data_IF_453387204572
#
_entry.id   IF_453387204572
#
_cell.length_a   1.000
_cell.length_b   1.000
_cell.length_c   1.000
_cell.angle_alpha   90.00
_cell.angle_beta   90.00
_cell.angle_gamma   90.00
#
_symmetry.space_group_name_H-M   'P 1'
#
loop_
_entity.id
_entity.type
_entity.pdbx_description
1 polymer ?
#
# COMPACT_ATOMS: atom_id res chain seq x y z
N UNK A 1 -1.88 2.16 -2.88
CA UNK A 1 -1.59 3.54 -3.34
C UNK A 1 -1.97 3.88 -4.29
N UNK A 2 -2.53 5.69 -4.62
CA UNK A 2 -3.10 6.22 -5.59
C UNK A 2 -1.99 6.55 -6.74
N UNK A 3 -1.93 5.72 -8.00
CA UNK A 3 -0.89 7.12 -8.93
C UNK A 3 -0.84 7.95 -8.50
N UNK A 4 -0.43 8.88 -9.04
CA UNK A 4 -0.14 10.35 -8.66
C UNK A 4 -0.26 10.73 -10.78
N UNK A 5 -0.89 11.34 -11.30
CA UNK A 5 -0.76 12.09 -12.46
C UNK A 5 0.04 13.67 -12.52
N UNK A 6 -0.01 13.89 -11.47
CA UNK A 6 0.48 15.33 -11.44
C UNK A 6 2.10 15.14 -11.24
N UNK A 7 2.75 15.28 -12.21
CA UNK A 7 4.39 15.07 -11.80
C UNK A 7 4.89 16.40 -10.95
N UNK A 8 4.72 17.52 -11.25
CA UNK A 8 4.83 18.84 -10.31
C UNK A 8 4.58 18.68 -8.89
N UNK A 9 4.19 17.92 -8.37
CA UNK A 9 4.00 17.38 -7.07
C UNK A 9 6.17 16.98 -6.46
N UNK A 10 6.89 15.60 -7.61
CA UNK A 10 7.71 15.09 -7.86
C UNK A 10 9.12 16.54 -8.05
N UNK A 11 8.57 17.17 -9.04
CA UNK A 11 9.53 18.52 -9.27
C UNK A 11 9.92 19.40 -8.23
N UNK A 12 8.61 19.65 -7.64
CA UNK A 12 8.80 20.75 -6.10
C UNK A 12 9.48 19.90 -5.48
N UNK A 13 9.36 18.27 -4.65
CA UNK A 13 9.65 17.78 -3.90
C UNK A 13 11.65 17.76 -4.44
N UNK A 14 11.83 17.76 -5.55
CA UNK A 14 13.03 17.57 -6.28
C UNK A 14 13.88 18.77 -5.69
N UNK A 15 13.20 19.95 -5.92
CA UNK A 15 13.90 21.54 -6.38
C UNK A 15 14.07 21.97 -4.17
N UNK A 16 12.84 21.87 -3.72
CA UNK A 16 12.94 21.71 -2.31
C UNK A 16 14.01 21.33 -1.25
N UNK A 17 14.31 19.97 -1.69
CA UNK A 17 15.45 19.04 -1.33
C UNK A 17 16.72 19.50 -1.81
N UNK A 18 17.01 19.84 -3.29
CA UNK A 18 18.20 20.91 -3.39
C UNK A 18 18.39 22.04 -2.73
N UNK A 19 17.07 22.79 -2.63
CA UNK A 19 17.27 24.07 -1.94
C UNK A 19 17.30 24.65 -0.62
N UNK A 20 17.03 23.30 0.23
CA UNK A 20 16.44 23.31 1.46
C UNK A 20 17.13 22.08 1.87
N UNK A 21 17.91 21.50 1.91
CA UNK A 21 18.93 19.86 1.81
C UNK A 21 17.69 19.59 3.68
N UNK A 22 17.37 18.17 3.28
CA UNK A 22 16.80 17.38 5.07
C UNK A 22 17.86 17.41 5.56
N UNK A 23 17.81 17.54 7.05
CA UNK A 23 18.41 16.59 7.97
C UNK A 23 19.37 15.13 7.65
N UNK A 24 20.93 15.44 7.89
CA UNK A 24 20.61 14.14 6.74
C UNK A 24 22.23 13.50 8.12
N UNK A 25 22.71 12.53 8.18
CA UNK A 25 23.64 12.10 8.62
C UNK A 25 24.71 10.73 7.54
N UNK A 26 25.62 10.56 7.81
CA UNK A 26 26.31 9.70 7.07
C UNK A 26 26.99 8.61 8.20
N UNK A 27 26.65 7.53 8.14
CA UNK A 27 26.64 6.30 8.51
C UNK A 27 27.33 4.89 7.56
N UNK A 28 28.61 4.69 8.06
CA UNK A 28 29.48 3.41 7.66
C UNK A 28 29.35 3.73 5.60
N UNK A 29 29.40 4.98 5.45
CA UNK A 29 29.37 5.89 4.26
C UNK A 29 28.25 5.48 3.45
N UNK A 30 27.07 5.42 4.24
CA UNK A 30 25.71 5.47 3.80
C UNK A 30 25.06 7.07 4.60
N UNK A 31 24.55 7.66 3.58
CA UNK A 31 23.80 9.09 3.67
C UNK A 31 22.05 8.55 4.11
N UNK A 32 21.93 8.82 5.84
CA UNK A 32 20.76 8.26 6.07
C UNK A 32 19.78 10.33 6.22
N UNK A 33 18.88 10.59 5.35
CA UNK A 33 18.16 11.27 5.17
C UNK A 33 16.84 11.42 6.45
N UNK A 34 16.24 12.42 6.99
CA UNK A 34 14.85 12.51 7.46
C UNK A 34 14.17 12.34 6.58
N UNK A 35 12.95 11.50 6.14
CA UNK A 35 11.55 11.84 5.28
C UNK A 35 11.40 13.16 5.57
N UNK A 36 11.02 13.55 4.08
CA UNK A 36 10.40 14.97 3.55
C UNK A 36 8.95 14.37 3.29
N UNK A 37 7.72 15.17 3.69
CA UNK A 37 6.63 15.31 3.13
C UNK A 37 6.37 15.43 1.64
N UNK A 38 5.67 14.44 0.89
CA UNK A 38 5.11 15.10 -0.29
C UNK A 38 4.36 15.68 -0.66
N UNK A 39 3.82 16.34 -1.03
CA UNK A 39 2.91 17.79 -1.35
C UNK A 39 1.65 16.89 -2.06
N UNK A 40 0.69 17.19 -1.72
CA UNK A 40 -0.42 16.44 -2.09
C UNK A 40 -1.15 16.79 -3.81
N UNK A 41 -0.78 16.01 -4.44
CA UNK A 41 -0.91 16.58 -5.86
C UNK A 41 -2.39 16.36 -6.19
N UNK A 42 -2.65 17.37 -7.55
CA UNK A 42 -3.82 18.30 -7.34
C UNK A 42 -4.81 16.95 -8.22
N UNK A 43 -4.37 16.16 -9.00
CA UNK A 43 -5.09 14.85 -9.22
C UNK A 43 -4.63 13.47 -9.00
N UNK A 44 -5.44 13.14 -8.41
CA UNK A 44 -5.24 11.71 -8.24
C UNK A 44 -5.51 10.76 -9.40
N UNK A 45 -3.92 10.33 -9.36
CA UNK A 45 -4.43 8.67 -10.98
C UNK A 45 -5.08 7.42 -10.09
N UNK A 46 -5.23 6.47 -10.91
CA UNK A 46 -5.86 5.22 -10.84
C UNK A 46 -5.32 4.43 -9.31
N UNK A 47 -5.92 3.88 -8.61
CA UNK A 47 -5.64 2.75 -7.45
C UNK A 47 -4.77 2.22 -8.57
N UNK A 48 -2.93 2.04 -7.50
CA UNK A 48 -2.27 1.11 -8.65
C UNK A 48 -1.30 -0.34 -7.15
N UNK A 49 -1.93 -1.34 -7.51
CA UNK A 49 -1.15 -2.39 -6.45
C UNK A 49 0.22 -2.16 -6.19
N UNK A 50 0.87 -2.11 -5.05
CA UNK A 50 1.92 -1.73 -4.64
C UNK A 50 2.49 -2.53 -3.00
N UNK A 51 3.41 -2.42 -2.69
CA UNK A 51 3.89 -3.45 -1.38
C UNK A 51 3.69 -4.91 -1.91
N UNK A 52 4.72 -5.64 -2.96
CA UNK A 52 4.88 -6.86 -2.84
C UNK A 52 5.52 -7.64 -1.64
N UNK A 53 5.98 -6.78 -1.00
CA UNK A 53 6.55 -7.76 -0.06
C UNK A 53 6.60 -8.98 1.04
N UNK A 54 5.15 -8.82 0.96
CA UNK A 54 4.24 -9.89 1.31
C UNK A 54 3.51 -11.12 0.44
N UNK A 55 4.21 -10.58 -1.20
CA UNK A 55 2.65 -11.35 -1.89
C UNK A 55 3.42 -12.94 -1.93
N UNK A 56 2.41 -13.90 -2.51
CA UNK A 56 2.80 -14.70 -2.13
C UNK A 56 1.96 -16.04 -3.54
N UNK A 57 2.07 -16.93 -3.77
CA UNK A 57 1.45 -18.10 -4.92
C UNK A 57 0.22 -18.08 -4.31
N UNK A 58 -0.64 -17.85 -4.45
CA UNK A 58 -2.17 -18.01 -4.64
C UNK A 58 -2.72 -19.37 -4.82
N UNK A 59 -2.34 -20.27 -5.22
CA UNK A 59 -2.31 -21.43 -5.93
C UNK A 59 -2.16 -22.59 -4.52
N UNK A 60 -1.11 -22.05 -3.67
CA UNK A 60 -0.42 -22.81 -2.76
C UNK A 60 -1.54 -22.31 -1.72
N UNK A 61 -1.85 -23.21 -0.56
CA UNK A 61 -1.94 -23.11 0.70
C UNK A 61 -1.26 -22.35 1.62
N UNK A 62 -1.62 -21.63 2.77
CA UNK A 62 -0.84 -20.79 3.58
C UNK A 62 -1.58 -20.72 4.93
N UNK A 63 -0.68 -21.33 6.13
CA UNK A 63 -1.15 -21.13 7.44
C UNK A 63 -0.57 -19.97 8.33
N UNK A 64 0.26 -18.91 7.96
CA UNK A 64 0.89 -17.69 8.25
C UNK A 64 -0.26 -16.75 8.98
N UNK A 65 -0.29 -15.84 9.63
CA UNK A 65 -0.55 -14.78 10.19
C UNK A 65 -0.09 -13.54 8.43
N UNK A 66 -1.00 -12.96 8.07
CA UNK A 66 -0.83 -12.48 6.74
C UNK A 66 -1.75 -11.11 6.90
N UNK A 67 -2.44 -11.11 7.74
CA UNK A 67 -3.79 -10.00 7.35
C UNK A 67 -3.77 -9.11 8.86
N UNK A 68 -4.02 -7.47 8.72
CA UNK A 68 -3.94 -7.10 10.04
C UNK A 68 -5.12 -7.21 10.30
N UNK A 69 -5.34 -6.98 11.79
CA UNK A 69 -7.04 -7.35 12.26
C UNK A 69 -8.31 -7.04 11.75
N UNK A 70 -8.11 -5.89 11.42
CA UNK A 70 -9.43 -5.18 10.60
C UNK A 70 -10.07 -6.11 9.48
N UNK A 71 -8.61 -6.46 8.90
CA UNK A 71 -8.95 -6.84 7.21
C UNK A 71 -8.95 -8.59 7.51
N UNK A 72 -8.57 -9.33 8.95
CA UNK A 72 -8.75 -10.58 9.15
C UNK A 72 -9.87 -11.24 8.45
N UNK A 73 -9.28 -12.47 7.48
CA UNK A 73 -10.53 -12.79 7.12
C UNK A 73 -10.77 -14.06 8.37
N UNK A 74 -11.99 -14.72 7.84
CA UNK A 74 -12.20 -15.66 9.18
C UNK A 74 -11.42 -17.18 9.26
N UNK A 75 -11.30 -17.24 7.84
CA UNK A 75 -10.28 -18.41 7.29
C UNK A 75 -8.90 -18.66 8.58
N UNK A 76 -8.32 -17.09 8.37
CA UNK A 76 -6.82 -16.91 8.90
C UNK A 76 -7.04 -16.73 10.65
N UNK A 77 -8.47 -16.55 10.85
CA UNK A 77 -8.32 -16.06 12.12
C UNK A 77 -8.81 -17.08 13.10
N UNK A 78 -9.18 -18.86 12.53
CA UNK A 78 -9.34 -19.60 12.74
C UNK A 78 -8.00 -20.95 12.67
N UNK A 79 -6.87 -19.77 12.14
CA UNK A 79 -5.56 -20.61 11.67
C UNK A 79 -5.64 -21.98 10.84
N UNK A 80 -6.99 -21.94 9.84
CA UNK A 80 -7.18 -22.90 8.79
C UNK A 80 -6.60 -22.27 7.46
N UNK A 81 -6.03 -23.16 6.76
CA UNK A 81 -5.45 -23.37 5.60
C UNK A 81 -6.06 -22.27 4.52
N UNK A 82 -5.68 -21.02 3.86
CA UNK A 82 -5.81 -20.56 3.38
C UNK A 82 -5.15 -19.54 2.35
N UNK A 83 -5.73 -19.39 1.04
CA UNK A 83 -5.13 -18.82 -0.30
C UNK A 83 -5.71 -17.65 -0.49
N UNK A 84 -5.78 -17.87 -1.75
CA UNK A 84 -6.70 -16.22 -2.52
C UNK A 84 -7.41 -15.43 -2.20
N UNK A 85 -8.55 -16.09 -1.62
CA UNK A 85 -9.92 -16.11 -0.84
C UNK A 85 -9.92 -15.00 -0.02
N UNK A 86 -8.74 -15.03 1.16
CA UNK A 86 -8.21 -13.48 1.71
C UNK A 86 -8.48 -12.68 1.30
N UNK A 87 -7.82 -12.53 -0.35
CA UNK A 87 -7.79 -11.17 -1.03
C UNK A 87 -8.95 -10.58 -1.30
N UNK A 88 -9.93 -11.53 -1.50
CA UNK A 88 -11.59 -11.45 -1.68
C UNK A 88 -11.96 -10.77 -0.71
N UNK A 89 -11.61 -11.11 0.38
CA UNK A 89 -12.21 -10.74 1.62
C UNK A 89 -11.76 -9.36 2.11
N UNK A 90 -10.73 -8.87 1.84
CA UNK A 90 -9.56 -7.76 2.21
C UNK A 90 -10.74 -6.83 1.07
N UNK A 91 -10.74 -7.14 -0.27
CA UNK A 91 -11.13 -6.25 -1.09
C UNK A 91 -12.87 -6.01 -0.42
N UNK A 92 -13.35 -7.16 -0.32
CA UNK A 92 -14.88 -6.55 0.95
C UNK A 92 -14.50 -5.89 1.91
N UNK A 93 -13.89 -6.09 2.90
CA UNK A 93 -13.82 -4.72 3.81
C UNK A 93 -13.01 -3.36 3.24
N UNK A 94 -12.38 -3.64 2.54
CA UNK A 94 -12.22 -2.34 1.77
C UNK A 94 -13.62 -1.30 1.69
N UNK A 95 -14.08 -2.01 0.42
CA UNK A 95 -15.80 -1.27 0.07
C UNK A 95 -16.67 -0.96 1.26
N UNK A 96 -16.89 -2.03 2.26
CA UNK A 96 -17.34 -1.46 3.61
C UNK A 96 -17.02 -0.53 4.28
N UNK A 97 -15.88 -0.21 4.33
CA UNK A 97 -15.54 0.61 5.45
C UNK A 97 -15.34 2.23 4.76
N UNK A 98 -15.06 2.46 3.59
CA UNK A 98 -15.05 3.07 2.86
C UNK A 98 -17.02 3.94 2.91
N UNK A 99 -17.89 3.29 2.64
CA UNK A 99 -19.24 3.36 3.37
C UNK A 99 -19.31 4.20 4.13
N UNK A 100 -18.57 3.78 5.92
CA UNK A 100 -19.03 3.86 6.62
C UNK A 100 -18.16 5.11 7.46
N UNK A 101 -17.43 5.29 6.52
CA UNK A 101 -16.45 6.99 6.77
C UNK A 101 -16.64 7.83 5.90
N UNK A 102 -17.68 8.60 5.65
CA UNK A 102 -17.81 9.98 4.85
C UNK A 102 -16.80 10.84 4.55
N UNK A 103 -15.60 10.36 4.63
CA UNK A 103 -14.18 11.17 4.10
C UNK A 103 -13.81 10.12 2.90
N UNK A 104 -13.86 10.52 1.66
CA UNK A 104 -13.55 10.63 0.80
C UNK A 104 -11.73 10.24 0.35
N UNK A 105 -11.07 10.92 1.16
CA UNK A 105 -9.63 11.38 0.87
C UNK A 105 -9.04 10.27 1.91
N UNK A 106 -9.01 10.18 2.97
CA UNK A 106 -8.52 9.11 3.84
C UNK A 106 -8.16 7.55 3.44
N UNK A 107 -8.80 6.52 2.55
CA UNK A 107 -8.94 5.26 2.61
C UNK A 107 -8.56 4.93 1.46
N UNK A 108 -8.46 5.31 0.80
CA UNK A 108 -7.82 4.66 -0.49
C UNK A 108 -6.27 4.48 -0.21
N UNK A 109 -5.77 4.88 0.74
CA UNK A 109 -4.47 4.54 0.94
C UNK A 109 -4.47 2.91 1.66
N UNK A 110 -5.24 2.70 2.66
CA UNK A 110 -5.34 1.30 3.31
C UNK A 110 -5.85 0.20 2.09
N UNK A 111 -6.44 0.83 0.57
CA UNK A 111 -6.95 -0.25 0.00
C UNK A 111 -5.84 -1.06 -0.98
N UNK A 112 -4.94 -1.60 -0.34
CA UNK A 112 -3.61 -1.95 -1.31
C UNK A 112 -2.47 -2.80 -0.63
N UNK A 113 -3.03 -2.49 0.92
CA UNK A 113 -2.05 -3.91 1.49
C UNK A 113 -2.00 -4.99 1.24
N UNK A 114 -3.39 -5.32 0.41
CA UNK A 114 -4.19 -6.41 0.84
C UNK A 114 -4.88 -7.20 -0.39
N UNK A 115 -4.53 -6.66 -1.87
CA UNK A 115 -5.06 -6.91 -2.81
C UNK A 115 -3.76 -7.33 -4.53
N UNK A 116 -3.13 -8.16 -3.73
CA UNK A 116 -2.10 -8.56 -4.49
C UNK A 116 -1.95 -10.16 -4.25
N UNK A 117 -2.63 -11.25 -4.77
CA UNK A 117 -2.52 -12.44 -5.31
C UNK A 117 -3.05 -13.16 -6.35
N UNK A 118 -4.21 -12.05 -7.46
CA UNK A 118 -4.92 -13.13 -8.14
C UNK A 118 -4.30 -12.04 -9.71
N UNK A 119 -3.29 -11.58 -10.08
CA UNK A 119 -2.91 -11.20 -11.13
C UNK A 119 -1.20 -11.42 -11.95
N UNK A 120 -0.98 -12.36 -11.98
CA UNK A 120 0.10 -12.74 -12.41
C UNK A 120 -0.15 -13.70 -13.59
N UNK A 121 -0.43 -12.98 -14.56
CA UNK A 121 -0.52 -13.97 -16.06
C UNK A 121 0.86 -14.55 -16.41
N UNK A 122 0.31 -15.90 -16.48
CA UNK A 122 1.70 -16.70 -17.24
C UNK A 122 1.89 -15.98 -18.41
N UNK A 123 3.68 -15.81 -17.60
CA UNK A 123 4.50 -15.50 -19.33
C UNK A 123 5.14 -16.51 -19.41
#
# INVERSE_FOLDING_TARGET
MLGIEDDSVFTAFEEEELSDPSPRKTVDGRSIYVSRELQLPKAWGAPVLCDFGSAVIGEIEHLEDVQPDIYRAPEVIVEAPWSYSIDIWNTGCVYTLDESNANYDTILVQILLLTAKSFIPRI
#
